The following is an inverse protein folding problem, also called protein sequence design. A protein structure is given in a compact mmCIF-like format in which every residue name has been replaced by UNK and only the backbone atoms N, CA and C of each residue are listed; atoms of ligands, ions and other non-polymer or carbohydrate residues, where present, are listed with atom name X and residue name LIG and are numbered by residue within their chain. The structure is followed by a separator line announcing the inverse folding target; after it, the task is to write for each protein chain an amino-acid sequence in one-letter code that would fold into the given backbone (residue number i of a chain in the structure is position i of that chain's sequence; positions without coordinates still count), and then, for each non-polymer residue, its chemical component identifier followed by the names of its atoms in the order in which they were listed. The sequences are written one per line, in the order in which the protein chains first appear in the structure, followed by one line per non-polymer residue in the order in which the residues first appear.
data_IF_973524649982
#
_entry.id   IF_973524649982
#
_cell.length_a   1.000
_cell.length_b   1.000
_cell.length_c   1.000
_cell.angle_alpha   90.00
_cell.angle_beta   90.00
_cell.angle_gamma   90.00
#
_symmetry.space_group_name_H-M   'P 1'
#
loop_
_entity.id
_entity.type
_entity.pdbx_description
1 polymer ?
#
# COMPACT_ATOMS: atom_id res chain seq x y z
N UNK A 1 -9.91 25.93 26.53
CA UNK A 1 -7.95 25.48 25.86
C UNK A 1 -8.48 24.17 25.47
N UNK A 2 -9.03 23.37 26.46
CA UNK A 2 -8.83 21.81 26.12
C UNK A 2 -10.21 21.29 25.16
N UNK A 3 -11.08 22.42 25.07
CA UNK A 3 -12.26 22.12 23.70
C UNK A 3 -11.73 22.34 22.61
N UNK A 4 -11.26 23.40 22.44
CA UNK A 4 -10.96 24.17 21.05
C UNK A 4 -9.43 23.56 20.96
N UNK A 5 -8.48 22.46 21.52
CA UNK A 5 -7.55 21.46 21.04
C UNK A 5 -8.57 20.08 20.90
N UNK A 6 -9.40 19.53 20.86
CA UNK A 6 -10.29 18.74 20.41
C UNK A 6 -11.23 18.97 18.91
N UNK A 7 -11.98 20.06 19.15
CA UNK A 7 -12.30 20.76 17.65
C UNK A 7 -11.41 20.76 16.53
N UNK A 8 -10.01 21.57 17.24
CA UNK A 8 -9.21 21.77 15.92
C UNK A 8 -8.55 20.01 15.58
N UNK A 9 -8.75 19.77 16.27
CA UNK A 9 -8.11 17.83 15.76
C UNK A 9 -9.00 16.95 14.99
N UNK A 10 -10.68 17.17 15.58
CA UNK A 10 -11.37 16.71 14.60
C UNK A 10 -11.44 17.38 13.32
N UNK A 11 -11.16 18.56 13.03
CA UNK A 11 -11.17 19.27 11.50
C UNK A 11 -10.42 18.97 10.69
N UNK A 12 -8.96 18.77 11.71
CA UNK A 12 -8.01 18.44 10.49
C UNK A 12 -7.79 16.86 10.11
N UNK A 13 -8.65 16.26 10.81
CA UNK A 13 -8.90 14.66 10.91
C UNK A 13 -9.27 14.41 9.41
N UNK A 14 -10.57 15.12 9.46
CA UNK A 14 -11.99 15.60 8.28
C UNK A 14 -11.60 16.11 7.15
N UNK A 15 -10.45 17.03 7.22
CA UNK A 15 -9.81 17.78 5.84
C UNK A 15 -8.83 16.66 5.32
N UNK A 16 -8.36 15.79 6.41
CA UNK A 16 -7.07 15.15 5.65
C UNK A 16 -7.83 13.78 4.88
N UNK A 17 -9.23 13.28 5.80
CA UNK A 17 -9.59 11.87 4.86
C UNK A 17 -10.56 12.39 3.78
N UNK A 18 -10.75 13.55 3.88
CA UNK A 18 -11.69 14.32 2.46
C UNK A 18 -10.05 14.19 1.38
N UNK A 19 -9.36 14.44 1.41
CA UNK A 19 -7.80 14.99 1.31
C UNK A 19 -7.37 13.13 0.42
N UNK A 20 -7.62 12.32 0.90
CA UNK A 20 -7.59 10.70 0.88
C UNK A 20 -8.18 10.28 -0.32
N UNK A 21 -9.80 10.69 0.21
CA UNK A 21 -10.71 10.14 -0.55
C UNK A 21 -10.69 10.75 -1.99
N UNK A 22 -10.60 12.36 -2.24
CA UNK A 22 -10.04 12.48 -3.59
C UNK A 22 -9.25 12.13 -4.23
N UNK A 23 -7.84 11.68 -3.84
CA UNK A 23 -7.02 11.32 -4.62
C UNK A 23 -7.55 9.72 -5.24
N UNK A 24 -7.98 9.24 -4.05
CA UNK A 24 -8.54 7.86 -4.37
C UNK A 24 -9.55 7.75 -5.49
N UNK A 25 -10.58 8.71 -5.18
CA UNK A 25 -11.82 8.76 -6.94
C UNK A 25 -10.88 8.95 -7.76
N UNK A 26 -10.10 10.37 -7.79
CA UNK A 26 -9.35 10.27 -8.83
C UNK A 26 -8.28 9.04 -9.82
N UNK A 27 -7.98 8.41 -8.73
CA UNK A 27 -6.89 7.29 -9.51
C UNK A 27 -7.60 6.25 -9.97
N UNK A 28 -8.45 5.81 -9.07
CA UNK A 28 -9.91 5.09 -9.52
C UNK A 28 -10.46 5.61 -10.94
N UNK A 29 -11.12 7.00 -11.11
CA UNK A 29 -11.50 7.24 -12.62
C UNK A 29 -10.78 6.79 -13.69
N UNK A 30 -9.34 7.45 -13.31
CA UNK A 30 -8.78 7.59 -14.31
C UNK A 30 -7.71 5.48 -14.41
N UNK A 31 -7.89 4.68 -13.83
CA UNK A 31 -7.57 3.56 -13.69
C UNK A 31 -9.15 3.06 -14.70
N UNK A 32 -10.19 3.08 -14.62
CA UNK A 32 -10.88 2.70 -15.15
C UNK A 32 -11.26 3.02 -16.53
N UNK A 33 -10.93 5.13 -17.20
CA UNK A 33 -10.81 5.13 -18.15
C UNK A 33 -9.29 4.63 -18.97
N UNK A 34 -8.55 4.61 -18.02
CA UNK A 34 -7.29 3.74 -18.79
C UNK A 34 -7.49 2.16 -19.53
N UNK A 35 -8.13 1.15 -18.80
CA UNK A 35 -8.41 -0.13 -18.73
C UNK A 35 -9.60 -0.03 -20.33
N UNK A 36 -10.91 0.62 -20.47
CA UNK A 36 -11.75 0.77 -21.24
C UNK A 36 -10.87 1.59 -22.20
N UNK A 37 -9.76 2.49 -22.25
CA UNK A 37 -9.33 2.73 -23.57
C UNK A 37 -8.10 2.07 -24.25
N UNK A 38 -7.62 0.49 -23.33
CA UNK A 38 -6.65 -0.53 -23.75
C UNK A 38 -7.61 -0.87 -24.30
N UNK A 39 -8.82 -1.73 -23.89
CA UNK A 39 -9.08 -2.29 -24.45
C UNK A 39 -9.97 -1.54 -26.05
N UNK A 40 -10.37 -0.71 -26.07
CA UNK A 40 -10.85 -0.38 -26.81
C UNK A 40 -9.78 -0.34 -28.24
N UNK A 41 -8.32 0.69 -27.71
CA UNK A 41 -6.78 0.19 -28.95
C UNK A 41 -6.47 -0.91 -29.26
N UNK A 42 -6.68 -1.69 -28.22
CA UNK A 42 -5.80 -3.45 -28.50
C UNK A 42 -6.87 -4.38 -29.11
N UNK A 43 -8.22 -4.46 -28.72
CA UNK A 43 -9.09 -5.32 -28.62
C UNK A 43 -8.75 -6.21 -27.72
N UNK A 44 -7.83 -6.06 -26.78
CA UNK A 44 -7.42 -6.70 -25.74
C UNK A 44 -7.94 -6.39 -24.27
N UNK A 45 -8.72 -7.29 -23.66
CA UNK A 45 -9.32 -7.12 -22.45
C UNK A 45 -8.58 -7.47 -21.43
N UNK A 46 -8.18 -6.07 -20.80
CA UNK A 46 -6.85 -5.97 -20.14
C UNK A 46 -7.55 -7.03 -18.57
N UNK A 47 -8.42 -6.45 -18.50
CA UNK A 47 -9.58 -6.99 -17.07
C UNK A 47 -9.70 -8.20 -16.81
N UNK A 48 -9.83 -9.14 -18.27
CA UNK A 48 -10.13 -10.72 -18.43
C UNK A 48 -8.81 -11.02 -18.04
N UNK A 49 -7.78 -10.65 -18.24
CA UNK A 49 -6.31 -11.48 -18.13
C UNK A 49 -6.43 -12.19 -16.71
N UNK A 50 -6.61 -13.62 -17.19
CA UNK A 50 -6.41 -14.66 -16.03
C UNK A 50 -5.58 -15.70 -16.66
N UNK A 51 -4.88 -15.79 -15.34
CA UNK A 51 -3.53 -16.38 -15.24
C UNK A 51 -3.78 -18.22 -14.83
N UNK A 52 -3.83 -18.86 -15.32
CA UNK A 52 -4.27 -20.48 -15.14
C UNK A 52 -5.73 -20.66 -14.89
N UNK A 53 -6.37 -19.51 -15.63
CA UNK A 53 -7.91 -20.16 -15.42
C UNK A 53 -8.78 -19.52 -14.06
N UNK A 54 -7.86 -19.44 -13.17
CA UNK A 54 -8.48 -19.66 -11.82
C UNK A 54 -8.29 -18.26 -11.40
N UNK A 55 -7.01 -17.54 -11.77
CA UNK A 55 -6.71 -16.26 -11.14
C UNK A 55 -6.63 -15.21 -11.54
N UNK A 56 -7.54 -14.34 -11.50
CA UNK A 56 -7.72 -12.98 -12.30
C UNK A 56 -6.53 -11.82 -12.46
N UNK A 57 -5.69 -12.42 -12.83
CA UNK A 57 -4.18 -10.99 -12.83
C UNK A 57 -4.58 -9.63 -12.81
N UNK A 58 -5.51 -9.54 -14.04
CA UNK A 58 -5.79 -8.42 -14.82
C UNK A 58 -6.66 -7.74 -13.83
N UNK A 59 -7.58 -8.09 -13.50
CA UNK A 59 -8.99 -7.48 -11.95
C UNK A 59 -8.37 -6.96 -11.13
N UNK A 60 -6.89 -8.03 -10.45
CA UNK A 60 -6.06 -7.87 -9.32
C UNK A 60 -5.69 -6.66 -9.66
N UNK A 61 -4.72 -6.46 -10.50
CA UNK A 61 -3.85 -5.07 -10.66
C UNK A 61 -4.95 -4.20 -10.64
N UNK A 62 -5.82 -4.09 -11.72
CA UNK A 62 -7.19 -3.04 -11.92
C UNK A 62 -7.29 -2.23 -10.47
N UNK A 63 -7.40 -3.28 -9.26
CA UNK A 63 -8.43 -3.43 -8.52
C UNK A 63 -6.72 -2.46 -7.33
N UNK A 64 -6.19 -3.13 -7.74
CA UNK A 64 -4.73 -2.15 -6.64
C UNK A 64 -4.37 -1.15 -7.26
N UNK A 65 -4.32 -0.89 -8.88
CA UNK A 65 -3.82 0.37 -9.16
C UNK A 65 -5.17 1.13 -8.78
N UNK A 66 -6.59 1.19 -8.67
CA UNK A 66 -7.30 1.95 -8.45
C UNK A 66 -7.29 2.04 -7.15
N UNK A 67 -6.88 1.33 -6.32
CA UNK A 67 -6.59 1.86 -4.33
C UNK A 67 -5.73 2.80 -4.85
N UNK A 68 -4.51 2.40 -5.48
CA UNK A 68 -3.29 3.59 -5.16
C UNK A 68 -3.24 4.62 -4.75
N UNK A 69 -3.98 5.62 -5.21
CA UNK A 69 -4.62 7.10 -4.47
C UNK A 69 -4.66 7.15 -3.41
N UNK A 70 -5.91 5.95 -2.62
CA UNK A 70 -5.90 6.36 -1.37
C UNK A 70 -4.52 5.74 -0.67
N UNK A 71 -3.71 5.03 -1.31
CA UNK A 71 -2.28 4.79 -0.47
C UNK A 71 -1.36 5.87 -0.79
N UNK A 72 -1.33 6.63 -1.25
CA UNK A 72 -0.44 7.93 -1.74
C UNK A 72 -0.93 9.07 -1.41
N UNK A 73 -2.64 9.81 -1.14
CA UNK A 73 -3.00 10.12 -0.29
C UNK A 73 -2.57 9.83 1.30
N UNK A 74 -3.30 8.54 1.78
CA UNK A 74 -2.66 8.14 3.54
C UNK A 74 -1.51 8.54 3.94
N UNK A 75 -0.62 8.54 2.97
CA UNK A 75 0.64 8.83 3.23
C UNK A 75 0.85 10.46 3.34
N UNK A 76 0.37 11.19 2.21
CA UNK A 76 1.08 12.37 2.23
C UNK A 76 0.16 13.02 3.32
N UNK A 77 -1.00 12.98 3.63
CA UNK A 77 -1.78 13.38 4.83
C UNK A 77 -1.67 12.79 6.39
N UNK A 78 -0.97 11.93 6.22
CA UNK A 78 -0.79 11.19 7.04
C UNK A 78 -1.89 10.95 7.94
N UNK A 79 -2.56 10.53 7.59
CA UNK A 79 -4.24 9.83 7.64
C UNK A 79 -4.25 8.49 7.77
N UNK A 80 -4.72 7.45 8.85
CA UNK A 80 -4.73 6.38 9.03
C UNK A 80 -5.90 5.94 8.12
N UNK A 81 -5.92 5.15 7.37
CA UNK A 81 -7.47 4.15 6.22
C UNK A 81 -8.21 3.91 7.06
N UNK A 82 -9.76 4.12 7.05
CA UNK A 82 -10.88 4.07 8.09
C UNK A 82 -11.41 2.93 7.31
N UNK A 83 -12.46 2.83 7.44
CA UNK A 83 -13.60 1.90 7.05
C UNK A 83 -14.09 2.69 5.61
N UNK A 84 -14.28 3.45 6.09
CA UNK A 84 -14.76 4.10 5.18
C UNK A 84 -14.10 4.06 3.39
N UNK A 85 -12.87 4.28 3.49
CA UNK A 85 -12.05 3.50 2.73
C UNK A 85 -12.19 2.29 1.81
N UNK A 86 -12.43 1.13 2.32
CA UNK A 86 -12.87 -0.26 1.97
C UNK A 86 -14.24 -0.15 1.78
N UNK A 87 -15.56 0.44 2.29
CA UNK A 87 -16.60 1.26 1.12
C UNK A 87 -16.51 1.29 0.02
N UNK A 88 -15.82 2.50 -0.22
CA UNK A 88 -15.62 2.80 -1.26
C UNK A 88 -14.72 2.03 -1.95
N UNK A 89 -13.37 1.61 -1.85
CA UNK A 89 -13.28 0.49 -2.89
C UNK A 89 -14.16 -0.40 -3.31
N UNK A 90 -15.00 -0.72 -2.08
CA UNK A 90 -16.05 -2.06 -2.98
C UNK A 90 -16.99 -1.39 -3.89
N UNK A 91 -17.64 -0.43 -3.59
CA UNK A 91 -18.70 0.67 -4.50
C UNK A 91 -17.85 1.05 -5.73
N UNK A 92 -16.79 1.51 -5.93
CA UNK A 92 -15.85 1.62 -6.79
C UNK A 92 -15.64 0.49 -7.83
N UNK A 93 -15.69 -0.76 -6.68
CA UNK A 93 -15.05 -2.36 -7.87
C UNK A 93 -16.94 -2.22 -8.63
N UNK A 94 -17.81 -2.08 -7.72
CA UNK A 94 -19.07 -2.46 -8.16
C UNK A 94 -19.46 -1.72 -9.59
N UNK A 95 -18.72 -0.22 -9.53
CA UNK A 95 -18.74 0.67 -10.48
C UNK A 95 -17.77 0.53 -11.82
N UNK A 96 -16.85 -0.32 -11.11
CA UNK A 96 -15.77 0.00 -12.46
C UNK A 96 -16.24 -1.74 -13.45
N UNK A 97 -16.90 -2.93 -12.44
CA UNK A 97 -17.44 -3.88 -13.37
C UNK A 97 -18.62 -3.38 -14.64
N UNK A 98 -19.59 -2.85 -13.87
CA UNK A 98 -20.59 -2.04 -14.35
C UNK A 98 -20.12 -1.01 -15.66
N UNK A 99 -19.56 -0.18 -15.29
CA UNK A 99 -18.81 0.77 -16.52
C UNK A 99 -17.97 -0.25 -17.37
N UNK A 100 -17.00 -1.51 -17.71
CA UNK A 100 -16.47 -2.23 -18.18
C UNK A 100 -17.74 -2.92 -18.97
N UNK A 101 -18.70 -3.90 -18.90
CA UNK A 101 -19.66 -4.73 -19.33
C UNK A 101 -20.56 -3.22 -20.36
N UNK A 102 -20.70 -2.36 -19.74
CA UNK A 102 -21.37 -1.75 -20.11
C UNK A 102 -20.69 -0.39 -21.62
N UNK A 103 -19.51 -0.36 -21.33
CA UNK A 103 -18.57 0.07 -22.11
C UNK A 103 -18.45 -0.55 -23.23
N UNK A 104 -18.14 -2.59 -23.06
CA UNK A 104 -18.36 -3.30 -24.35
C UNK A 104 -19.68 -3.12 -25.22
N UNK A 105 -21.02 -3.13 -24.02
CA UNK A 105 -22.27 -3.20 -24.68
C UNK A 105 -22.34 -2.05 -25.86
N UNK A 106 -21.67 -0.72 -25.45
CA UNK A 106 -22.00 0.47 -26.13
C UNK A 106 -20.58 0.32 -27.53
N UNK A 107 -19.71 -0.35 -27.78
CA UNK A 107 -18.83 0.12 -28.54
C UNK A 107 -18.93 -1.21 -28.71
N UNK A 108 -19.63 -2.26 -28.74
CA UNK A 108 -19.49 -3.39 -29.59
C UNK A 108 -20.66 -3.48 -30.86
N UNK A 109 -19.83 -3.08 -32.07
CA UNK A 109 -20.15 -3.25 -33.80
C UNK A 109 -20.52 -4.50 -34.04
N UNK A 110 -21.45 -4.66 -34.30
CA UNK A 110 -21.86 -6.09 -34.95
C UNK A 110 -21.30 -6.40 -35.80
N UNK A 111 -20.74 -5.55 -36.93
CA UNK A 111 -19.94 -5.65 -38.03
C UNK A 111 -21.34 -5.40 -39.18
N UNK A 112 -22.41 -4.72 -38.93
CA UNK A 112 -23.07 -4.37 -39.51
C UNK A 112 -23.22 -2.76 -39.89
N UNK A 113 -22.28 -1.99 -39.13
CA UNK A 113 -22.12 -0.79 -38.77
C UNK A 113 -23.30 -0.43 -37.68
N UNK A 114 -23.72 -1.26 -37.51
CA UNK A 114 -25.15 -0.77 -35.75
C UNK A 114 -24.48 -1.92 -34.62
N UNK A 115 -24.60 -0.30 -33.74
CA UNK A 115 -23.71 -0.52 -32.34
C UNK A 115 -24.56 -1.65 -31.81
N UNK A 116 -24.39 -3.42 -30.92
CA UNK A 116 -25.23 -3.42 -29.84
C UNK A 116 -26.14 -2.71 -29.36
N UNK A 117 -25.95 -1.48 -28.83
CA UNK A 117 -27.17 -0.54 -27.86
C UNK A 117 -27.97 -0.27 -28.73
N UNK A 118 -28.44 -0.29 -29.65
CA UNK A 118 -29.28 0.15 -31.32
C UNK A 118 -29.96 -1.05 -31.49
N UNK A 119 -30.21 -2.19 -30.45
CA UNK A 119 -30.59 -3.39 -31.26
C UNK A 119 -30.88 -4.40 -29.92
N UNK A 120 -30.24 -4.38 -29.04
CA UNK A 120 -30.68 -5.36 -27.77
C UNK A 120 -30.61 -4.04 -26.54
N UNK A 121 -31.19 -4.35 -25.52
CA UNK A 121 -31.22 -3.54 -23.92
C UNK A 121 -29.95 -4.05 -23.60
N UNK A 122 -29.44 -3.27 -22.61
CA UNK A 122 -28.00 -3.56 -21.46
C UNK A 122 -28.61 -5.04 -20.97
N UNK A 123 -29.40 -5.03 -19.89
CA UNK A 123 -29.92 -6.49 -19.56
C UNK A 123 -29.91 -7.42 -20.67
N UNK A 124 -30.00 -7.40 -21.64
CA UNK A 124 -30.49 -8.98 -22.37
C UNK A 124 -29.09 -9.21 -23.03
N UNK A 125 -28.17 -7.40 -23.25
CA UNK A 125 -27.23 -7.44 -23.84
C UNK A 125 -26.05 -8.47 -22.76
N UNK A 126 -26.21 -8.41 -21.33
CA UNK A 126 -25.31 -8.48 -20.51
C UNK A 126 -26.10 -10.32 -20.14
N UNK A 127 -27.35 -10.57 -20.18
CA UNK A 127 -27.68 -11.97 -19.86
C UNK A 127 -26.69 -13.26 -20.83
N UNK A 128 -27.37 -11.85 -22.77
CA UNK A 128 -26.56 -12.82 -23.60
C UNK A 128 -24.98 -12.75 -23.56
N UNK A 129 -24.26 -12.07 -23.39
CA UNK A 129 -22.70 -12.19 -23.25
C UNK A 129 -22.23 -13.06 -22.30
N UNK A 130 -22.95 -13.01 -20.78
CA UNK A 130 -22.87 -13.43 -19.56
C UNK A 130 -22.87 -15.18 -19.59
N UNK A 131 -23.98 -15.00 -20.62
CA UNK A 131 -24.55 -16.82 -21.33
C UNK A 131 -23.68 -17.31 -22.08
N UNK A 132 -23.27 -17.02 -23.04
CA UNK A 132 -22.07 -17.14 -24.24
C UNK A 132 -20.69 -16.77 -23.82
N UNK A 133 -20.22 -16.22 -22.92
CA UNK A 133 -18.80 -15.96 -23.09
C UNK A 133 -17.64 -17.18 -23.16
N UNK A 134 -16.93 -17.13 -23.98
CA UNK A 134 -16.21 -17.93 -24.80
C UNK A 134 -14.65 -17.64 -24.21
N UNK A 135 -13.92 -18.97 -23.73
CA UNK A 135 -12.49 -18.44 -22.80
C UNK A 135 -11.56 -18.50 -24.14
N UNK A 136 -10.68 -17.79 -24.91
CA UNK A 136 -9.59 -18.04 -25.56
C UNK A 136 -8.54 -18.45 -24.29
N UNK A 137 -7.97 -19.29 -24.83
CA UNK A 137 -6.77 -20.52 -23.97
C UNK A 137 -5.58 -20.39 -24.44
N UNK A 138 -4.02 -19.35 -24.04
CA UNK A 138 -3.09 -19.89 -24.93
C UNK A 138 -2.90 -19.35 -26.02
N UNK A 139 -1.94 -19.35 -26.61
CA UNK A 139 -1.19 -18.64 -27.81
C UNK A 139 -1.41 -19.48 -29.17
N UNK A 140 -2.19 -21.21 -28.93
CA UNK A 140 -2.91 -21.71 -29.95
C UNK A 140 -4.36 -22.00 -29.32
N UNK A 141 -5.20 -20.90 -30.45
CA UNK A 141 -6.46 -20.59 -30.13
C UNK A 141 -6.90 -22.24 -30.39
N UNK A 142 -7.56 -23.04 -29.23
CA UNK A 142 -8.61 -23.64 -29.41
C UNK A 142 -9.62 -23.60 -29.01
N UNK A 143 -10.91 -23.19 -29.43
CA UNK A 143 -12.14 -22.91 -29.24
C UNK A 143 -13.07 -23.75 -28.36
N UNK A 144 -12.89 -23.61 -26.63
CA UNK A 144 -13.50 -24.32 -26.02
C UNK A 144 -14.82 -23.81 -25.99
N UNK A 145 -16.30 -25.06 -26.54
CA UNK A 145 -17.46 -24.74 -27.06
C UNK A 145 -18.15 -24.27 -25.78
N UNK A 146 -19.06 -23.61 -26.20
CA UNK A 146 -19.91 -22.42 -25.60
C UNK A 146 -20.12 -23.39 -24.43
N UNK A 147 -19.45 -22.45 -23.07
CA UNK A 147 -19.77 -22.87 -21.86
C UNK A 147 -20.75 -21.96 -20.55
N UNK A 148 -22.10 -22.15 -21.12
CA UNK A 148 -23.11 -21.49 -20.75
C UNK A 148 -22.75 -21.17 -19.32
N UNK A 149 -23.48 -21.28 -17.93
CA UNK A 149 -23.61 -20.14 -17.38
C UNK A 149 -22.52 -20.18 -16.27
N UNK A 150 -20.82 -20.74 -17.10
CA UNK A 150 -19.74 -20.51 -16.43
C UNK A 150 -19.25 -18.87 -16.67
N UNK A 151 -19.91 -18.54 -16.85
CA UNK A 151 -19.71 -16.85 -17.52
C UNK A 151 -19.86 -16.44 -16.27
N UNK A 152 -21.23 -16.40 -15.96
CA UNK A 152 -21.21 -15.57 -14.27
C UNK A 152 -20.16 -15.59 -13.56
N UNK A 153 -20.18 -16.91 -13.42
CA UNK A 153 -18.82 -17.34 -12.29
C UNK A 153 -18.09 -16.49 -12.62
N UNK A 154 -17.17 -16.38 -14.18
CA UNK A 154 -15.43 -15.96 -14.20
C UNK A 154 -15.98 -14.37 -14.14
N UNK A 155 -17.39 -13.43 -14.37
CA UNK A 155 -17.35 -12.04 -14.09
C UNK A 155 -17.02 -12.19 -12.19
N UNK A 156 -17.88 -13.00 -11.74
CA UNK A 156 -17.84 -12.93 -10.09
C UNK A 156 -16.59 -13.34 -9.28
N UNK A 157 -15.35 -14.01 -10.37
CA UNK A 157 -14.28 -14.32 -9.56
C UNK A 157 -13.47 -13.26 -10.45
N UNK A 158 -13.91 -12.20 -10.86
CA UNK A 158 -12.74 -11.18 -11.90
C UNK A 158 -13.29 -9.95 -10.37
N UNK A 159 -14.12 -9.64 -10.65
CA UNK A 159 -14.91 -8.58 -9.48
C UNK A 159 -14.56 -8.85 -8.09
N UNK A 160 -14.08 -10.43 -7.50
CA UNK A 160 -13.57 -10.66 -6.51
C UNK A 160 -12.00 -10.34 -6.72
N UNK A 161 -11.73 -10.68 -7.48
CA UNK A 161 -9.92 -9.81 -7.63
C UNK A 161 -10.15 -8.67 -8.02
N UNK A 162 -11.23 -7.67 -8.36
CA UNK A 162 -10.82 -6.28 -8.00
C UNK A 162 -10.87 -5.84 -6.96
N UNK A 163 -11.35 -6.62 -5.56
CA UNK A 163 -12.12 -6.32 -5.02
C UNK A 163 -10.64 -6.66 -4.18
N UNK A 164 -10.30 -7.87 -3.74
CA UNK A 164 -9.19 -8.33 -3.29
C UNK A 164 -7.28 -7.20 -3.69
N UNK A 165 -7.26 -6.87 -4.68
CA UNK A 165 -6.33 -5.96 -5.20
C UNK A 165 -6.74 -4.75 -4.29
N UNK A 166 -8.07 -4.13 -4.47
CA UNK A 166 -8.14 -3.28 -3.66
C UNK A 166 -7.49 -3.31 -2.35
N UNK A 167 -8.34 -4.14 -1.27
CA UNK A 167 -8.22 -4.36 0.06
C UNK A 167 -6.89 -4.98 0.18
N UNK A 168 -5.59 -5.57 -0.79
CA UNK A 168 -4.35 -5.53 -0.71
C UNK A 168 -3.84 -4.39 -0.23
N UNK A 169 -3.99 -3.15 -0.95
CA UNK A 169 -3.14 -1.95 -0.55
C UNK A 169 -3.73 -0.93 0.55
N UNK A 170 -4.98 -1.72 1.00
CA UNK A 170 -5.46 -1.19 2.52
C UNK A 170 -4.86 -1.88 3.53
N UNK A 171 -4.97 -3.09 3.49
CA UNK A 171 -4.06 -3.74 4.27
C UNK A 171 -2.63 -3.65 4.18
N UNK A 172 -1.70 -3.20 3.24
CA UNK A 172 -0.55 -2.74 3.29
C UNK A 172 -0.28 -1.19 4.20
N UNK A 173 -1.35 -0.32 3.70
CA UNK A 173 -1.20 0.91 5.05
C UNK A 173 -1.82 0.88 6.16
N UNK A 174 -2.25 -0.73 6.87
CA UNK A 174 -2.32 -0.96 8.08
C UNK A 174 -0.93 -1.34 8.84
N UNK A 175 0.31 -1.97 7.78
CA UNK A 175 1.48 -2.09 8.42
C UNK A 175 2.28 -0.64 9.25
N UNK A 176 1.89 0.58 8.44
CA UNK A 176 2.11 1.82 8.71
C UNK A 176 2.37 1.91 10.35
N UNK A 177 3.63 2.49 10.96
CA UNK A 177 3.66 2.81 12.49
C UNK A 177 2.64 4.03 12.63
N UNK A 178 1.48 4.13 13.69
CA UNK A 178 1.11 5.27 14.51
C UNK A 178 0.83 5.74 15.09
N UNK A 179 0.71 7.08 15.41
CA UNK A 179 1.07 7.34 16.55
C UNK A 179 -0.38 6.96 17.55
N UNK A 180 -0.04 6.81 18.77
CA UNK A 180 -1.16 5.78 19.82
C UNK A 180 -1.88 7.16 20.08
N UNK A 181 -1.94 8.51 20.49
CA UNK A 181 -2.21 9.79 20.73
C UNK A 181 -3.31 9.95 19.70
N UNK A 182 -2.60 10.28 18.65
CA UNK A 182 -3.10 10.70 17.68
C UNK A 182 -3.74 9.76 16.13
N UNK A 183 -3.46 8.71 16.37
CA UNK A 183 -3.80 7.76 15.10
C UNK A 183 -3.16 7.93 13.90
N UNK A 184 -2.43 8.91 13.64
CA UNK A 184 -1.84 9.54 12.73
C UNK A 184 -0.51 8.61 12.16
N UNK A 185 -0.47 8.55 10.92
CA UNK A 185 1.12 7.73 10.57
C UNK A 185 2.47 8.49 11.29
N UNK A 186 3.35 8.42 11.39
CA UNK A 186 4.42 8.98 11.89
C UNK A 186 5.52 9.37 10.42
N UNK A 187 5.85 10.35 10.32
CA UNK A 187 7.30 10.61 9.53
C UNK A 187 8.46 10.67 9.90
N UNK A 188 9.02 10.44 9.15
CA UNK A 188 10.65 9.74 9.40
C UNK A 188 11.54 11.20 9.40
N UNK A 189 11.37 11.14 10.66
CA UNK A 189 12.68 12.71 11.04
C UNK A 189 14.22 12.68 11.10
N UNK A 190 14.92 11.21 11.00
CA UNK A 190 16.34 10.96 10.92
C UNK A 190 16.38 9.33 10.12
N UNK A 191 17.07 8.90 9.78
CA UNK A 191 18.05 7.78 9.79
C UNK A 191 19.16 8.27 10.01
N UNK A 192 19.77 7.12 10.78
CA UNK A 192 20.95 6.88 11.36
C UNK A 192 21.62 5.10 11.10
N UNK A 193 22.72 5.25 10.42
CA UNK A 193 23.17 3.55 10.49
C UNK A 193 24.36 3.66 11.51
N UNK A 194 24.76 2.72 11.99
CA UNK A 194 25.92 2.41 12.83
C UNK A 194 26.56 0.75 12.63
N UNK A 195 27.61 0.76 12.33
CA UNK A 195 28.36 -0.53 12.12
C UNK A 195 29.06 -0.66 13.50
N UNK A 196 29.33 -2.23 13.54
CA UNK A 196 29.62 -2.59 14.73
C UNK A 196 30.72 -4.12 14.55
N UNK A 197 31.94 -3.85 14.55
CA UNK A 197 33.02 -4.52 13.86
C UNK A 197 33.34 -6.27 14.77
N UNK A 198 32.82 -5.47 15.94
CA UNK A 198 32.69 -6.65 17.15
C UNK A 198 31.09 -6.99 17.89
N UNK A 199 31.11 -8.15 18.45
CA UNK A 199 29.91 -8.67 18.79
C UNK A 199 30.07 -7.54 20.52
N UNK A 200 30.75 -7.90 20.88
CA UNK A 200 31.28 -7.27 22.16
C UNK A 200 30.63 -5.61 22.39
N UNK A 201 31.21 -4.55 21.29
CA UNK A 201 30.73 -3.63 21.34
C UNK A 201 29.69 -3.57 20.87
N UNK A 202 28.64 -4.27 19.88
CA UNK A 202 27.43 -4.47 19.51
C UNK A 202 26.58 -4.92 21.21
N UNK A 203 26.95 -5.63 21.92
CA UNK A 203 26.11 -5.97 23.07
C UNK A 203 26.38 -4.65 24.25
N UNK A 204 27.16 -4.14 24.14
CA UNK A 204 28.07 -2.72 25.11
C UNK A 204 26.65 -1.55 24.13
N UNK A 205 26.50 -1.58 23.34
CA UNK A 205 26.24 -0.59 22.83
C UNK A 205 24.06 -0.78 22.93
N UNK A 206 23.89 -2.11 23.02
CA UNK A 206 22.76 -2.46 22.93
C UNK A 206 22.08 -2.28 24.82
N UNK A 207 22.75 -3.17 25.18
CA UNK A 207 22.48 -2.92 26.88
C UNK A 207 22.46 -1.71 26.81
N UNK A 208 23.09 -1.02 27.42
CA UNK A 208 23.32 0.22 27.89
C UNK A 208 22.48 1.61 27.20
N UNK A 209 22.07 1.54 25.98
CA UNK A 209 21.47 3.00 25.46
C UNK A 209 20.12 2.90 25.72
N UNK A 210 19.46 2.21 26.35
CA UNK A 210 18.13 2.55 27.04
C UNK A 210 18.31 2.55 28.67
N UNK A 211 19.30 2.12 29.63
CA UNK A 211 19.63 2.37 30.38
C UNK A 211 19.69 3.57 31.08
N UNK A 212 20.42 4.53 30.13
CA UNK A 212 20.53 5.95 30.36
C UNK A 212 19.33 6.85 30.08
N UNK A 213 19.01 8.05 30.52
CA UNK A 213 18.09 9.13 30.43
C UNK A 213 18.26 9.39 28.78
N UNK A 214 17.37 8.98 27.81
CA UNK A 214 17.18 9.69 26.41
C UNK A 214 17.71 10.73 26.07
N UNK A 215 17.45 11.93 27.00
CA UNK A 215 17.67 13.26 27.09
C UNK A 215 19.41 13.71 27.59
N UNK A 216 19.89 12.82 28.09
CA UNK A 216 20.77 12.96 28.89
C UNK A 216 22.36 13.01 27.66
N UNK A 217 23.58 13.41 27.98
CA UNK A 217 24.60 13.57 27.47
C UNK A 217 25.06 12.12 26.68
N UNK A 218 24.94 11.41 27.97
CA UNK A 218 25.40 9.90 27.98
C UNK A 218 24.61 9.28 26.49
N UNK A 219 23.11 9.39 26.13
CA UNK A 219 22.70 8.13 25.30
C UNK A 219 23.20 9.32 24.33
N UNK A 220 23.39 10.66 23.89
CA UNK A 220 23.65 11.51 22.77
C UNK A 220 25.10 11.00 22.29
N UNK A 221 26.26 10.68 23.65
CA UNK A 221 27.23 9.98 23.03
C UNK A 221 27.20 8.42 22.19
N UNK A 222 26.42 8.00 23.46
CA UNK A 222 26.16 6.38 22.54
C UNK A 222 25.84 6.62 21.42
N UNK A 223 24.57 7.20 21.07
CA UNK A 223 24.52 7.49 19.65
C UNK A 223 24.92 8.32 18.74
N UNK A 224 25.93 8.57 19.14
CA UNK A 224 27.01 9.05 18.13
C UNK A 224 28.03 8.33 18.39
N UNK A 225 28.43 7.28 18.95
CA UNK A 225 29.00 6.44 18.76
C UNK A 225 29.38 5.39 17.87
N UNK A 226 30.24 5.18 17.04
CA UNK A 226 30.97 4.17 15.55
C UNK A 226 31.72 3.72 16.22
N UNK A 227 31.77 2.37 16.42
CA UNK A 227 32.85 2.15 16.62
C UNK A 227 33.66 0.92 15.44
N UNK A 228 32.76 0.90 14.76
CA UNK A 228 33.06 0.13 12.99
C UNK A 228 32.91 1.32 11.79
N UNK A 229 33.09 2.82 12.20
CA UNK A 229 33.89 3.39 10.96
C UNK A 229 34.84 3.63 10.14
N UNK A 230 34.62 3.01 8.94
CA UNK A 230 36.13 2.42 8.49
C UNK A 230 36.72 1.38 8.26
N UNK A 231 35.91 0.48 9.06
CA UNK A 231 36.73 -0.96 9.28
C UNK A 231 35.98 -1.79 7.57
N UNK A 232 36.59 -2.77 7.55
CA UNK A 232 36.23 -3.68 6.20
C UNK A 232 35.10 -5.10 7.34
N UNK A 233 34.42 -4.47 6.33
CA UNK A 233 32.73 -5.34 6.52
C UNK A 233 33.05 -6.56 6.13
N UNK A 234 33.40 -7.73 7.44
CA UNK A 234 33.81 -8.91 7.41
C UNK A 234 32.59 -9.72 7.90
N UNK A 235 32.63 -11.35 7.82
CA UNK A 235 31.61 -12.08 8.77
C UNK A 235 31.62 -12.02 9.67
N UNK A 236 30.24 -11.55 10.79
CA UNK A 236 30.21 -11.22 12.07
C UNK A 236 30.11 -9.92 12.33
N UNK A 237 29.64 -8.82 11.06
CA UNK A 237 30.13 -7.31 10.84
C UNK A 237 28.43 -7.36 11.63
N UNK A 238 28.30 -6.38 12.67
CA UNK A 238 26.29 -5.89 13.10
C UNK A 238 26.40 -4.62 13.10
N UNK A 239 25.13 -4.38 11.77
CA UNK A 239 24.92 -3.06 11.18
C UNK A 239 23.22 -3.18 12.15
N UNK A 240 23.36 -1.39 12.97
CA UNK A 240 22.47 -1.40 13.46
C UNK A 240 21.95 -0.27 12.62
N UNK A 241 20.63 -0.10 12.27
CA UNK A 241 19.56 1.36 11.96
C UNK A 241 18.84 1.78 12.55
N UNK A 242 19.08 2.54 12.85
CA UNK A 242 18.26 3.73 14.09
C UNK A 242 17.37 4.75 13.31
N UNK A 243 15.98 4.39 13.31
CA UNK A 243 15.23 5.64 12.57
C UNK A 243 14.61 6.38 13.50
N UNK A 244 14.43 7.10 13.60
CA UNK A 244 13.30 8.26 14.57
C UNK A 244 12.53 8.56 13.58
N UNK A 245 11.21 8.54 14.20
CA UNK A 245 9.57 8.91 13.77
C UNK A 245 9.18 9.76 14.62
N UNK A 246 8.57 10.79 13.75
CA UNK A 246 8.54 11.79 14.64
C UNK A 246 6.13 11.99 14.06
N UNK A 247 5.31 12.41 14.62
CA UNK A 247 3.83 13.12 14.93
C UNK A 247 3.84 14.35 14.30
N UNK A 248 3.42 14.47 13.32
CA UNK A 248 3.49 15.71 12.90
C UNK A 248 2.24 16.58 13.62
N UNK A 249 1.50 15.52 14.20
CA UNK A 249 0.40 16.70 14.92
C UNK A 249 0.93 16.68 16.48
N UNK A 250 1.06 15.65 16.83
CA UNK A 250 1.36 15.43 18.54
C UNK A 250 2.67 15.88 18.94
N UNK A 251 3.59 16.16 17.63
CA UNK A 251 5.27 16.07 17.86
C UNK A 251 6.21 15.03 18.57
N UNK A 252 5.28 14.23 19.15
CA UNK A 252 5.97 12.82 19.91
C UNK A 252 7.05 11.69 18.81
N UNK A 253 8.04 11.55 19.40
CA UNK A 253 8.95 10.93 18.67
C UNK A 253 9.07 9.17 18.86
N UNK A 254 9.42 8.50 18.06
CA UNK A 254 9.52 6.98 18.73
C UNK A 254 10.66 6.78 17.84
N UNK A 255 11.42 5.63 18.67
CA UNK A 255 12.58 5.30 18.04
C UNK A 255 12.29 3.99 17.54
N UNK A 256 13.05 3.40 16.10
CA UNK A 256 13.21 2.49 15.88
C UNK A 256 14.30 1.57 15.57
N UNK A 257 14.76 0.41 15.94
CA UNK A 257 16.34 0.02 15.85
C UNK A 257 15.71 -1.30 15.44
N UNK A 258 16.25 -1.30 14.10
CA UNK A 258 16.55 -3.05 12.95
C UNK A 258 17.99 -3.15 13.15
N UNK A 259 18.37 -4.32 13.60
CA UNK A 259 19.40 -5.06 13.79
C UNK A 259 19.83 -6.00 12.65
N UNK A 260 20.56 -5.74 12.02
CA UNK A 260 21.38 -6.68 10.94
C UNK A 260 22.39 -7.17 11.02
N UNK A 261 22.72 -8.90 10.63
CA UNK A 261 24.33 -9.20 11.09
C UNK A 261 24.72 -9.54 9.75
N UNK A 262 26.17 -9.55 9.55
CA UNK A 262 26.77 -9.61 7.99
C UNK A 262 27.11 -11.70 8.06
N UNK A 263 26.58 -12.11 7.58
CA UNK A 263 26.20 -13.82 6.61
C UNK A 263 27.32 -13.98 5.52
N UNK A 264 27.89 -14.31 5.14
CA UNK A 264 28.70 -14.38 4.14
C UNK A 264 28.72 -13.73 2.97
N UNK A 265 27.81 -13.38 2.48
CA UNK A 265 27.37 -12.59 1.41
C UNK A 265 26.26 -11.05 1.63
N UNK A 266 25.95 -11.21 2.59
CA UNK A 266 24.43 -10.19 2.80
C UNK A 266 24.38 -10.28 4.32
N UNK A 267 24.00 -8.65 4.24
CA UNK A 267 23.01 -8.65 5.50
C UNK A 267 21.89 -9.07 5.93
N UNK A 268 21.52 -10.15 6.98
CA UNK A 268 20.42 -10.34 7.33
C UNK A 268 19.77 -9.92 8.59
N UNK A 269 18.36 -9.37 8.47
CA UNK A 269 17.45 -8.92 9.76
C UNK A 269 17.65 -9.89 10.75
N UNK A 270 17.86 -9.25 12.12
CA UNK A 270 17.64 -10.59 13.12
C UNK A 270 16.18 -9.35 13.97
N UNK A 271 15.17 -10.56 13.87
CA UNK A 271 13.99 -9.37 14.20
C UNK A 271 13.80 -9.47 15.70
N UNK A 272 13.96 -10.74 16.60
CA UNK A 272 14.50 -10.22 17.64
C UNK A 272 14.96 -9.50 18.79
N UNK A 273 16.11 -8.88 18.08
CA UNK A 273 16.74 -7.70 18.05
C UNK A 273 16.42 -6.03 17.90
N UNK A 274 15.23 -6.21 17.16
CA UNK A 274 14.29 -5.19 16.58
C UNK A 274 13.57 -4.66 17.93
N UNK A 275 14.10 -3.44 18.38
CA UNK A 275 13.33 -2.59 19.18
C UNK A 275 12.65 -1.30 18.56
N UNK A 276 11.43 -0.83 19.02
CA UNK A 276 10.74 0.18 18.94
C UNK A 276 10.35 0.87 20.44
N UNK A 277 11.14 2.22 20.53
CA UNK A 277 10.70 3.14 22.13
C UNK A 277 9.85 4.05 21.90
N UNK A 278 9.31 4.19 22.68
CA UNK A 278 8.71 5.85 22.62
C UNK A 278 9.26 6.45 23.55
N UNK A 279 9.63 8.00 22.89
CA UNK A 279 10.05 8.94 23.34
C UNK A 279 8.91 9.80 24.64
N UNK A 280 9.62 10.08 25.80
CA UNK A 280 8.24 10.83 26.55
C UNK A 280 8.50 12.22 26.01
N UNK A 281 7.48 12.86 26.18
CA UNK A 281 6.49 13.95 25.69
C UNK A 281 7.32 15.35 25.74
N UNK A 282 8.04 16.31 24.93
CA UNK A 282 9.16 17.28 25.07
C UNK A 282 9.84 17.22 24.96
N UNK A 283 10.94 15.92 24.93
CA UNK A 283 12.48 15.60 24.06
C UNK A 283 12.36 15.36 22.36
N UNK A 284 13.19 16.50 22.45
CA UNK A 284 13.71 16.47 20.69
C UNK A 284 14.67 15.72 20.75
N UNK A 285 15.29 14.41 20.16
CA UNK A 285 16.45 13.49 19.39
C UNK A 285 16.82 14.12 18.31
N UNK A 286 16.10 14.76 16.98
CA UNK A 286 16.45 15.11 16.25
C UNK A 286 18.13 16.00 16.17
N UNK A 287 18.56 16.16 17.02
CA UNK A 287 20.00 17.02 17.11
C UNK A 287 20.71 15.73 16.83
N UNK A 288 20.47 14.72 18.01
CA UNK A 288 21.03 13.70 18.10
C UNK A 288 21.76 12.50 17.20
N UNK A 289 20.05 12.35 16.62
CA UNK A 289 20.20 11.11 15.30
C UNK A 289 20.05 11.85 14.39
N UNK A 290 20.07 12.88 13.62
CA UNK A 290 20.08 13.65 12.50
C UNK A 290 21.84 12.73 12.21
N UNK A 291 21.99 12.13 10.71
CA UNK A 291 23.10 11.95 10.53
C UNK A 291 23.99 13.39 10.60
N UNK A 292 25.06 13.69 10.83
CA UNK A 292 26.27 14.63 10.09
C UNK A 292 26.62 13.98 8.78
#
# INVERSE_FOLDING_TARGET
MQRDLLVGRDLKNIVGNFGVSIFGIATFLLTVIAVVAVNQFTHFNFFTLSFFVVVPAGALLCGAAAASGYYFGSLLFHTRPTVLILIQILVVAAIAQFAIYYGEYRLLDLGNGRMASDVVSFSEYLDIYLSHTSLRVGRAGTNTGDIGDYGRILAFIQFLGFVVGGVSVWLMLRVYPVCEKCGRYLRTLAKKQQIFSTQEDFTRYYDNLFEVPVDGPHFAQLMKWQPGKGDKIVKGTIQTQTTLRGCPNCHTQRISQEVKVCGDKEFRDVPQLTRHIRIPDGIDLKPVVKAV
#
